data_IF_328581885710
#
_entry.id   IF_328581885710
#
_cell.length_a   1.000
_cell.length_b   1.000
_cell.length_c   1.000
_cell.angle_alpha   90.00
_cell.angle_beta   90.00
_cell.angle_gamma   90.00
#
_symmetry.space_group_name_H-M   'P 1'
#
loop_
_entity.id
_entity.type
_entity.pdbx_description
1 polymer ?
#
# COMPACT_ATOMS: atom_id res chain seq x y z
N UNK A 1 40.15 -20.50 -23.37
CA UNK A 1 39.21 -20.03 -24.46
C UNK A 1 38.13 -19.22 -23.22
N UNK A 2 38.56 -17.74 -23.75
CA UNK A 2 37.24 -16.83 -22.81
C UNK A 2 36.14 -16.21 -23.93
N UNK A 3 35.41 -16.20 -23.41
CA UNK A 3 34.44 -15.60 -24.09
C UNK A 3 34.23 -14.28 -24.14
N UNK A 4 34.22 -13.38 -25.16
CA UNK A 4 34.05 -12.29 -25.18
C UNK A 4 32.47 -11.45 -24.76
N UNK A 5 32.80 -10.04 -24.26
CA UNK A 5 31.49 -9.38 -23.76
C UNK A 5 30.21 -9.18 -24.91
N UNK A 6 30.82 -9.09 -26.26
CA UNK A 6 29.25 -9.37 -27.55
C UNK A 6 29.33 -10.70 -27.32
N UNK A 7 29.79 -11.74 -27.28
CA UNK A 7 29.67 -12.89 -27.12
C UNK A 7 28.50 -13.33 -26.36
N UNK A 8 28.41 -13.21 -25.05
CA UNK A 8 27.43 -12.96 -23.96
C UNK A 8 26.39 -12.25 -24.10
N UNK A 9 26.82 -10.44 -24.74
CA UNK A 9 25.54 -10.09 -25.09
C UNK A 9 24.34 -10.74 -26.06
N UNK A 10 25.13 -10.96 -27.44
CA UNK A 10 24.54 -12.01 -28.25
C UNK A 10 23.58 -13.09 -28.14
N UNK A 11 23.91 -13.81 -27.18
CA UNK A 11 23.77 -15.31 -26.41
C UNK A 11 22.36 -14.99 -25.66
N UNK A 12 22.90 -13.87 -24.68
CA UNK A 12 21.32 -13.31 -23.71
C UNK A 12 20.35 -12.72 -24.50
N UNK A 13 20.74 -11.61 -25.79
CA UNK A 13 19.59 -11.47 -26.33
C UNK A 13 18.74 -12.53 -27.50
N UNK A 14 19.29 -13.44 -27.88
CA UNK A 14 19.26 -14.42 -28.77
C UNK A 14 18.01 -15.23 -27.84
N UNK A 15 18.45 -15.51 -26.13
CA UNK A 15 17.46 -16.10 -25.55
C UNK A 15 16.32 -15.34 -24.92
N UNK A 16 16.52 -14.12 -24.88
CA UNK A 16 15.56 -13.49 -24.48
C UNK A 16 15.93 -13.19 -23.09
N UNK A 17 17.07 -13.07 -22.27
CA UNK A 17 17.21 -13.53 -21.27
C UNK A 17 18.20 -11.47 -20.76
N UNK A 18 17.24 -11.11 -20.19
CA UNK A 18 17.85 -9.91 -19.28
C UNK A 18 18.37 -9.67 -17.93
N UNK A 19 19.40 -10.03 -17.17
CA UNK A 19 20.00 -10.24 -16.46
C UNK A 19 19.69 -9.08 -15.60
N UNK A 20 19.70 -7.89 -16.33
CA UNK A 20 19.44 -6.53 -15.60
C UNK A 20 18.10 -6.27 -15.10
N UNK A 21 17.06 -7.23 -15.56
CA UNK A 21 15.73 -6.85 -15.16
C UNK A 21 15.66 -7.90 -14.10
N UNK A 22 14.71 -7.28 -12.97
CA UNK A 22 14.47 -7.46 -11.12
C UNK A 22 13.06 -7.41 -11.77
N UNK A 23 12.34 -8.57 -11.68
CA UNK A 23 11.01 -8.39 -11.15
C UNK A 23 10.76 -8.93 -9.96
N UNK A 24 9.96 -8.63 -9.12
CA UNK A 24 9.53 -9.14 -7.69
C UNK A 24 8.69 -10.42 -7.83
N UNK A 25 8.76 -11.76 -7.45
CA UNK A 25 7.60 -12.70 -7.62
C UNK A 25 7.43 -13.53 -6.28
N UNK A 26 6.07 -13.33 -6.35
CA UNK A 26 5.25 -14.20 -4.68
C UNK A 26 4.98 -15.71 -5.64
N UNK A 27 5.68 -16.74 -4.47
CA UNK A 27 4.98 -17.78 -4.86
C UNK A 27 3.88 -18.32 -4.18
N UNK A 28 2.71 -18.11 -4.87
CA UNK A 28 1.36 -18.33 -3.76
C UNK A 28 1.55 -19.58 -3.75
N UNK A 29 1.06 -20.33 -2.70
CA UNK A 29 0.69 -20.99 -2.36
C UNK A 29 -0.85 -22.08 -2.76
N UNK A 30 -0.79 -23.37 -3.34
CA UNK A 30 -1.70 -24.01 -3.74
C UNK A 30 -2.96 -23.86 -3.05
N UNK A 31 -3.82 -23.12 -3.43
CA UNK A 31 -5.00 -23.53 -2.77
C UNK A 31 -6.20 -23.64 -4.06
N UNK A 32 -6.84 -24.79 -3.75
CA UNK A 32 -7.94 -24.96 -4.37
C UNK A 32 -9.45 -23.77 -4.57
N UNK A 33 -9.30 -22.99 -3.25
CA UNK A 33 -10.86 -22.61 -3.12
C UNK A 33 -10.44 -21.11 -2.70
N UNK A 34 -9.06 -20.55 -3.58
CA UNK A 34 -8.35 -19.01 -3.84
C UNK A 34 -9.61 -18.42 -5.07
N UNK A 35 -9.62 -19.01 -6.12
CA UNK A 35 -10.47 -18.55 -6.95
C UNK A 35 -11.91 -18.15 -6.64
N UNK A 36 -12.50 -19.02 -5.46
CA UNK A 36 -13.86 -18.76 -5.05
C UNK A 36 -13.77 -17.89 -4.07
N UNK A 37 -13.04 -17.87 -3.18
CA UNK A 37 -12.52 -16.38 -2.20
C UNK A 37 -12.29 -15.38 -3.14
N UNK A 38 -11.32 -14.99 -3.99
CA UNK A 38 -11.15 -13.97 -5.24
C UNK A 38 -12.68 -13.79 -5.19
N UNK A 39 -13.26 -14.34 -5.80
CA UNK A 39 -14.68 -14.14 -6.44
C UNK A 39 -15.58 -13.52 -5.16
N UNK A 40 -15.41 -14.05 -4.37
CA UNK A 40 -16.41 -13.14 -3.17
C UNK A 40 -16.43 -12.06 -3.20
N UNK A 41 -15.10 -11.43 -2.65
CA UNK A 41 -14.43 -10.35 -2.55
C UNK A 41 -14.21 -9.47 -3.70
N UNK A 42 -14.00 -9.78 -4.86
CA UNK A 42 -14.62 -9.27 -5.92
C UNK A 42 -16.00 -9.06 -6.14
N UNK A 43 -16.83 -9.57 -5.85
CA UNK A 43 -18.20 -9.33 -5.49
C UNK A 43 -18.16 -8.39 -4.84
N UNK A 44 -18.31 -8.67 -3.44
CA UNK A 44 -18.05 -6.94 -2.45
C UNK A 44 -17.84 -5.62 -3.23
N UNK A 45 -16.94 -5.76 -3.69
CA UNK A 45 -16.22 -4.59 -4.16
C UNK A 45 -17.28 -4.11 -5.58
N UNK A 46 -17.61 -4.81 -6.43
CA UNK A 46 -18.45 -4.58 -7.46
C UNK A 46 -19.63 -3.99 -7.08
N UNK A 47 -20.46 -4.74 -5.63
CA UNK A 47 -21.89 -4.50 -5.93
C UNK A 47 -22.14 -4.39 -4.05
N UNK A 48 -22.42 -3.57 -3.40
CA UNK A 48 -22.61 -3.43 -2.12
C UNK A 48 -23.88 -4.41 -1.92
N UNK A 49 -24.06 -5.19 -0.56
CA UNK A 49 -25.01 -5.59 -0.05
C UNK A 49 -26.15 -5.03 0.37
N UNK A 50 -27.34 -5.18 0.55
CA UNK A 50 -28.22 -4.26 1.31
C UNK A 50 -27.65 -4.05 2.74
N UNK A 51 -27.91 -2.91 2.79
CA UNK A 51 -27.89 -2.75 4.35
C UNK A 51 -26.38 -2.76 4.81
N UNK A 52 -25.46 -2.69 3.96
CA UNK A 52 -24.33 -2.92 4.16
C UNK A 52 -22.77 -2.10 3.96
N UNK A 53 -22.35 -2.12 4.86
CA UNK A 53 -20.94 -1.15 4.53
C UNK A 53 -19.95 -2.32 3.87
N UNK A 54 -18.96 -2.27 2.99
CA UNK A 54 -17.64 -2.86 2.95
C UNK A 54 -16.32 -2.54 2.92
N UNK A 55 -15.77 -2.40 4.06
CA UNK A 55 -14.29 -1.82 4.53
C UNK A 55 -13.21 -2.36 3.67
N UNK A 56 -12.45 -2.04 2.67
CA UNK A 56 -11.25 -2.49 2.72
C UNK A 56 -10.13 -1.81 3.63
N UNK A 57 -9.31 -2.55 4.82
CA UNK A 57 -8.46 -2.07 5.91
C UNK A 57 -6.87 -2.68 5.48
N UNK A 58 -6.34 -1.51 5.46
CA UNK A 58 -4.73 -1.91 5.17
C UNK A 58 -3.94 -0.85 6.25
N UNK A 59 -2.61 -1.25 6.40
CA UNK A 59 -1.46 -0.71 7.34
C UNK A 59 -0.56 -0.16 6.07
N UNK A 60 0.14 1.06 6.62
CA UNK A 60 1.42 1.41 5.62
C UNK A 60 1.54 1.90 7.13
N UNK A 61 3.19 0.98 7.34
CA UNK A 61 4.26 1.09 8.37
C UNK A 61 5.06 1.88 7.75
N UNK A 62 6.15 2.31 8.68
CA UNK A 62 7.58 2.96 8.04
C UNK A 62 7.47 3.97 7.03
N UNK A 63 6.46 4.64 7.14
CA UNK A 63 6.42 5.73 7.09
C UNK A 63 7.62 6.69 7.40
N UNK A 64 8.40 7.44 5.99
CA UNK A 64 9.74 8.50 6.54
C UNK A 64 9.14 9.30 7.05
N UNK A 65 9.10 9.93 8.41
CA UNK A 65 9.10 11.56 8.51
C UNK A 65 9.99 12.38 8.40
N UNK A 66 10.16 12.29 7.59
CA UNK A 66 11.11 13.65 7.24
C UNK A 66 10.73 15.36 7.03
N UNK A 67 11.66 16.17 7.32
CA UNK A 67 11.07 17.45 6.96
C UNK A 67 12.54 17.86 6.20
N UNK A 68 12.54 19.36 5.33
CA UNK A 68 13.39 19.87 4.95
C UNK A 68 14.79 20.31 6.14
N UNK A 69 15.68 20.28 5.46
CA UNK A 69 16.58 21.01 6.31
C UNK A 69 16.77 22.78 6.20
N UNK A 70 16.34 23.21 5.36
CA UNK A 70 16.33 24.65 5.28
C UNK A 70 14.44 24.50 4.33
N UNK A 71 13.84 26.27 4.98
CA UNK A 71 12.49 26.48 4.44
C UNK A 71 12.75 26.74 2.69
N UNK A 72 12.05 26.22 1.72
CA UNK A 72 11.32 26.42 -0.03
C UNK A 72 11.98 27.67 -0.16
N UNK A 73 12.91 28.19 -1.50
CA UNK A 73 12.95 29.84 -1.62
C UNK A 73 12.36 29.50 -2.62
N UNK A 74 11.23 30.63 -2.32
CA UNK A 74 10.06 31.08 -3.76
C UNK A 74 10.61 31.47 -5.22
N UNK A 75 9.89 31.27 -5.71
CA UNK A 75 10.32 31.96 -7.44
C UNK A 75 10.32 33.03 -7.32
N UNK A 76 11.34 33.39 -8.15
CA UNK A 76 11.61 35.38 -8.63
C UNK A 76 12.03 34.81 -9.85
N UNK A 77 12.02 36.23 -10.81
CA UNK A 77 11.97 36.63 -12.33
C UNK A 77 13.86 35.88 -12.54
N UNK A 78 13.57 34.69 -12.98
CA UNK A 78 15.32 34.36 -13.47
C UNK A 78 15.46 33.10 -12.58
N UNK A 79 14.98 32.74 -11.54
CA UNK A 79 14.95 32.18 -10.64
C UNK A 79 13.98 31.01 -10.62
N UNK A 80 13.77 29.80 -10.57
CA UNK A 80 12.69 28.69 -9.94
C UNK A 80 12.66 28.59 -8.82
N UNK A 81 12.05 27.99 -8.05
CA UNK A 81 11.94 27.34 -6.88
C UNK A 81 12.50 26.36 -6.19
N UNK A 82 13.29 26.69 -5.52
CA UNK A 82 14.77 26.05 -4.69
C UNK A 82 13.97 25.12 -3.64
N UNK A 83 14.03 24.10 -3.78
CA UNK A 83 13.42 22.52 -2.62
C UNK A 83 14.61 22.21 -2.39
N UNK A 84 15.26 22.40 -0.98
CA UNK A 84 16.45 21.91 -0.02
C UNK A 84 16.16 20.11 -0.17
N UNK A 85 17.33 19.67 -0.60
CA UNK A 85 17.94 18.30 -0.75
C UNK A 85 17.91 17.54 0.31
N UNK A 86 18.63 18.28 1.34
CA UNK A 86 18.84 17.83 2.54
C UNK A 86 17.74 17.73 3.64
N UNK A 87 17.29 16.56 3.70
CA UNK A 87 16.44 16.50 5.22
C UNK A 87 16.85 16.07 6.53
N UNK A 88 15.86 16.14 7.42
CA UNK A 88 16.06 15.83 9.02
C UNK A 88 15.09 14.51 8.89
N UNK A 89 15.81 13.58 9.62
CA UNK A 89 14.89 12.40 9.76
C UNK A 89 14.46 12.28 11.62
N UNK A 90 12.77 12.06 11.46
CA UNK A 90 12.68 12.75 12.50
C UNK A 90 11.26 11.46 12.74
N UNK A 91 12.63 9.74 12.48
CA UNK A 91 11.85 8.67 12.56
C UNK A 91 10.81 8.19 11.15
N UNK A 92 9.66 7.49 11.98
CA UNK A 92 9.01 6.56 11.37
C UNK A 92 7.58 6.51 11.61
N UNK A 93 6.32 6.84 11.14
CA UNK A 93 5.42 6.81 11.54
C UNK A 93 4.28 5.15 10.72
N UNK A 94 3.48 5.05 11.26
CA UNK A 94 2.58 4.15 11.12
C UNK A 94 1.47 4.53 10.76
N UNK A 95 0.50 4.19 10.05
CA UNK A 95 -1.04 4.40 9.83
C UNK A 95 -1.82 3.54 9.77
N UNK A 96 -3.03 3.19 10.41
CA UNK A 96 -4.35 1.96 9.58
C UNK A 96 -4.62 3.01 9.24
N UNK A 97 -5.84 2.69 7.78
CA UNK A 97 -6.82 3.04 7.31
C UNK A 97 -7.77 2.65 6.67
N UNK A 98 -9.25 2.63 6.59
CA UNK A 98 -10.10 1.82 6.51
C UNK A 98 -10.95 3.06 5.15
N UNK A 99 -11.03 1.86 4.09
CA UNK A 99 -11.61 2.91 2.84
C UNK A 99 -13.07 1.88 2.51
N UNK A 100 -13.83 2.77 2.78
CA UNK A 100 -15.24 2.42 2.20
C UNK A 100 -15.10 2.42 0.68
N UNK A 101 -15.47 1.23 0.06
CA UNK A 101 -14.57 0.80 -1.32
C UNK A 101 -15.88 1.65 -2.14
N UNK A 102 -17.38 1.66 -1.76
CA UNK A 102 -18.24 2.09 -2.68
C UNK A 102 -17.97 3.72 -3.18
N UNK A 103 -17.77 4.46 -1.45
CA UNK A 103 -18.13 5.45 -1.36
C UNK A 103 -16.61 6.57 -1.54
N UNK A 104 -15.64 5.52 -1.82
CA UNK A 104 -14.36 6.02 -1.44
C UNK A 104 -14.13 6.89 -0.19
N UNK A 105 -14.55 7.18 0.56
CA UNK A 105 -14.33 7.70 2.24
C UNK A 105 -12.90 6.85 3.02
N UNK A 106 -12.30 7.55 3.39
CA UNK A 106 -11.40 7.02 3.86
C UNK A 106 -11.19 7.61 5.54
N UNK A 107 -11.11 6.49 6.50
CA UNK A 107 -10.72 6.66 7.68
C UNK A 107 -9.51 6.20 8.31
N UNK A 108 -8.46 7.00 8.66
CA UNK A 108 -6.99 6.42 8.85
C UNK A 108 -6.81 6.86 10.06
N UNK A 109 -6.07 6.35 11.16
CA UNK A 109 -5.19 6.84 12.63
C UNK A 109 -3.67 6.58 12.31
N UNK A 110 -3.28 7.55 12.92
CA UNK A 110 -1.94 7.07 13.07
C UNK A 110 -1.63 6.03 14.68
N UNK A 111 -0.72 4.94 14.36
CA UNK A 111 -0.72 4.07 15.02
C UNK A 111 0.90 3.69 15.90
N UNK A 112 0.87 4.22 17.37
CA UNK A 112 2.14 3.92 17.49
C UNK A 112 2.73 2.69 17.34
N UNK A 113 2.27 1.53 17.14
CA UNK A 113 2.63 -0.12 17.08
C UNK A 113 2.09 -0.53 16.33
N UNK A 114 2.10 -1.24 15.24
CA UNK A 114 1.47 -2.39 14.12
C UNK A 114 1.25 -3.55 15.03
N UNK A 115 0.14 -3.58 16.01
CA UNK A 115 -0.40 -4.83 16.67
C UNK A 115 -1.30 -5.14 16.81
N UNK A 116 -2.32 -6.27 17.57
CA UNK A 116 -3.40 -6.83 17.28
C UNK A 116 -4.47 -5.53 18.60
N UNK A 117 -3.63 -4.82 19.58
CA UNK A 117 -4.38 -4.31 20.22
C UNK A 117 -4.88 -3.12 19.78
N UNK A 118 -3.50 -2.26 19.25
CA UNK A 118 -4.51 -1.11 18.35
C UNK A 118 -5.10 -1.15 16.99
N UNK A 119 -5.08 -2.64 16.34
CA UNK A 119 -6.18 -3.08 15.01
C UNK A 119 -7.13 -2.84 15.98
N UNK A 120 -7.61 -3.57 17.14
CA UNK A 120 -9.06 -3.83 17.50
C UNK A 120 -9.41 -1.96 18.13
N UNK A 121 -8.72 -1.44 19.05
CA UNK A 121 -8.93 0.20 18.90
C UNK A 121 -9.23 0.52 18.17
N UNK A 122 -9.08 0.41 17.08
CA UNK A 122 -9.39 0.89 15.49
C UNK A 122 -10.48 0.87 14.99
N UNK A 123 -11.01 -0.54 15.51
CA UNK A 123 -12.01 -1.47 14.83
C UNK A 123 -13.18 -0.67 15.60
N UNK A 124 -12.78 -0.31 16.80
CA UNK A 124 -13.93 -0.27 18.14
C UNK A 124 -14.01 1.35 18.03
N UNK A 125 -12.90 2.16 16.88
CA UNK A 125 -13.35 3.94 16.65
C UNK A 125 -13.96 3.27 15.37
N UNK A 126 -13.93 2.67 14.41
CA UNK A 126 -15.32 2.44 13.41
C UNK A 126 -16.76 2.39 13.81
N UNK A 127 -16.49 1.14 14.68
CA UNK A 127 -17.96 0.61 15.00
C UNK A 127 -18.65 1.73 16.08
N UNK A 128 -18.41 2.77 16.36
CA UNK A 128 -18.55 3.60 16.99
C UNK A 128 -19.37 4.58 16.48
N UNK A 129 -18.95 4.73 15.50
CA UNK A 129 -18.95 5.87 14.38
C UNK A 129 -19.65 5.60 12.98
N UNK A 130 -19.93 3.67 12.92
CA UNK A 130 -20.96 3.28 12.02
C UNK A 130 -22.30 3.45 12.67
N UNK A 131 -23.45 3.24 11.44
CA UNK A 131 -25.00 3.13 12.01
C UNK A 131 -25.09 2.20 12.54
N UNK A 132 -25.09 1.08 13.52
CA UNK A 132 -25.73 -0.10 13.76
C UNK A 132 -26.64 -0.95 13.10
N UNK A 133 -27.46 -0.34 12.24
CA UNK A 133 -28.03 -1.11 11.26
C UNK A 133 -27.40 -2.03 10.44
N UNK A 134 -26.01 -0.80 10.20
CA UNK A 134 -25.23 -1.82 9.09
C UNK A 134 -24.52 -3.04 9.56
N UNK A 135 -24.54 -3.99 8.45
CA UNK A 135 -23.84 -5.03 8.48
C UNK A 135 -22.26 -4.58 7.94
N UNK A 136 -21.08 -4.90 8.57
CA UNK A 136 -20.07 -4.39 8.28
C UNK A 136 -19.48 -5.66 7.87
N UNK A 137 -18.99 -5.43 6.13
CA UNK A 137 -18.07 -6.35 5.67
C UNK A 137 -16.54 -5.96 5.77
N UNK A 138 -15.46 -6.80 6.63
CA UNK A 138 -14.19 -6.17 6.74
C UNK A 138 -13.26 -7.09 5.73
N UNK A 139 -12.87 -6.68 4.65
CA UNK A 139 -11.46 -6.78 3.40
C UNK A 139 -9.93 -6.77 4.10
N UNK A 140 -9.79 -7.72 4.41
CA UNK A 140 -8.01 -7.98 5.42
C UNK A 140 -7.03 -8.56 4.60
N UNK A 141 -5.94 -8.48 3.93
CA UNK A 141 -4.79 -9.24 3.58
C UNK A 141 -4.65 -10.01 5.40
N UNK A 142 -3.78 -11.45 5.06
CA UNK A 142 -3.79 -11.91 5.77
C UNK A 142 -2.48 -12.26 6.48
N UNK A 143 -2.50 -11.02 7.02
CA UNK A 143 -0.45 -10.30 7.30
C UNK A 143 0.36 -11.34 8.48
#
# INVERSE_FOLDING_TARGET
MGISASQVGRILADLDIKPHQVRGWLTRKSDPEFWERAADVCGLYLSTPTNALVLSIDEKTAISARSRKYPTKPVAPGQPERIEFEYVRNGTASIVAALDVHSGEVVAEAIPRNDAAHFIEFLAAIDARVDQALTIHLILDNG
#
